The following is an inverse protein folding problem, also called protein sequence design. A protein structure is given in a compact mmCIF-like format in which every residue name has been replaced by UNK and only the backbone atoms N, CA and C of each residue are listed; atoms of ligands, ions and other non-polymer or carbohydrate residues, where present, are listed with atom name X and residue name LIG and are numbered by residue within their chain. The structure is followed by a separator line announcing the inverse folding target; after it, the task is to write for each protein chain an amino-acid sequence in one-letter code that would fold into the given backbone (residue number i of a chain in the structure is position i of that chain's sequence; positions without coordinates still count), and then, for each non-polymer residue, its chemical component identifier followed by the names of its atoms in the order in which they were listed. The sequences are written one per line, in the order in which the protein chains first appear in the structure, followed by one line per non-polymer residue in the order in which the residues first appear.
data_IF_593384018446
#
_entry.id   IF_593384018446
#
_cell.length_a   1.000
_cell.length_b   1.000
_cell.length_c   1.000
_cell.angle_alpha   90.00
_cell.angle_beta   90.00
_cell.angle_gamma   90.00
#
_symmetry.space_group_name_H-M   'P 1'
#
loop_
_entity.id
_entity.type
_entity.pdbx_description
1 polymer ?
#
# COMPACT_ATOMS: atom_id res chain seq x y z
N UNK A 1 -0.54 45.12 -26.03
CA UNK A 1 0.87 45.49 -25.95
C UNK A 1 0.86 46.76 -25.86
N UNK A 2 -0.14 47.59 -26.29
CA UNK A 2 0.25 49.05 -26.76
C UNK A 2 0.69 49.67 -25.37
N UNK A 3 -0.19 49.21 -24.37
CA UNK A 3 -0.02 49.85 -22.76
C UNK A 3 1.38 49.44 -22.32
N UNK A 4 2.18 48.66 -22.95
CA UNK A 4 3.61 48.90 -22.69
C UNK A 4 4.82 49.93 -23.55
N UNK A 5 4.23 50.67 -24.27
CA UNK A 5 4.59 51.16 -25.41
C UNK A 5 6.31 51.07 -25.82
N UNK A 6 5.72 49.50 -26.38
CA UNK A 6 7.34 49.09 -27.29
C UNK A 6 7.82 49.64 -28.26
N UNK A 7 9.14 49.67 -28.16
CA UNK A 7 9.79 50.75 -29.24
C UNK A 7 11.07 49.52 -29.59
N UNK A 8 11.54 49.91 -30.52
CA UNK A 8 13.15 49.30 -31.49
C UNK A 8 14.44 50.38 -30.90
N UNK A 9 14.80 49.52 -30.03
CA UNK A 9 16.26 50.16 -30.18
C UNK A 9 17.12 50.34 -31.33
N UNK A 10 17.89 51.86 -31.43
CA UNK A 10 18.53 51.90 -32.88
C UNK A 10 19.71 51.38 -33.03
N UNK A 11 20.57 51.03 -31.31
CA UNK A 11 21.87 50.45 -31.47
C UNK A 11 21.85 49.08 -31.35
N UNK A 12 21.01 48.63 -31.22
CA UNK A 12 20.74 46.86 -31.17
C UNK A 12 19.56 46.51 -32.08
N UNK A 13 18.89 47.43 -32.65
CA UNK A 13 17.47 46.69 -33.82
C UNK A 13 16.60 45.54 -32.81
N UNK A 14 16.57 45.78 -31.22
CA UNK A 14 15.88 45.17 -30.34
C UNK A 14 15.12 45.51 -30.02
N UNK A 15 13.18 44.76 -30.11
CA UNK A 15 12.35 45.59 -29.85
C UNK A 15 12.49 45.73 -27.92
N UNK A 16 11.96 46.73 -27.23
CA UNK A 16 12.01 46.83 -25.93
C UNK A 16 11.16 47.52 -25.36
N UNK A 17 10.96 47.56 -23.65
CA UNK A 17 9.58 47.88 -23.16
C UNK A 17 10.17 49.35 -22.76
N UNK A 18 9.07 50.64 -23.05
CA UNK A 18 9.31 51.31 -22.46
C UNK A 18 8.02 51.93 -21.47
N UNK A 19 8.66 51.52 -20.26
CA UNK A 19 7.41 51.41 -18.69
C UNK A 19 7.81 52.95 -18.19
N UNK A 20 7.30 52.84 -17.05
CA UNK A 20 7.52 53.95 -15.84
C UNK A 20 8.69 54.15 -15.56
N UNK A 21 9.42 53.32 -15.55
CA UNK A 21 10.99 53.35 -14.32
C UNK A 21 12.35 53.85 -14.84
N UNK A 22 11.54 55.31 -15.95
CA UNK A 22 12.83 55.93 -16.36
C UNK A 22 13.91 56.64 -15.34
N UNK A 23 13.34 56.77 -13.92
CA UNK A 23 14.07 57.27 -13.23
C UNK A 23 14.36 56.26 -11.69
N UNK A 24 14.11 55.28 -12.23
CA UNK A 24 14.55 54.27 -10.86
C UNK A 24 15.66 53.96 -11.15
N UNK A 25 16.97 53.75 -10.24
CA UNK A 25 18.13 53.46 -10.10
C UNK A 25 18.55 51.54 -10.48
N UNK A 26 17.80 51.16 -11.52
CA UNK A 26 18.17 50.08 -11.57
C UNK A 26 18.95 49.86 -13.25
N UNK A 27 19.33 48.73 -13.74
CA UNK A 27 20.27 48.61 -14.79
C UNK A 27 19.53 48.81 -16.13
N UNK A 28 19.91 49.09 -17.35
CA UNK A 28 19.52 49.25 -18.19
C UNK A 28 18.66 48.67 -18.42
N UNK A 29 18.98 47.48 -19.05
CA UNK A 29 17.89 46.01 -18.74
C UNK A 29 16.78 45.92 -18.20
N UNK A 30 16.84 46.31 -16.99
CA UNK A 30 15.60 46.20 -16.35
C UNK A 30 14.52 47.08 -16.13
N UNK A 31 15.31 48.38 -16.80
CA UNK A 31 14.42 49.43 -16.80
C UNK A 31 14.01 49.66 -18.48
N UNK A 32 14.46 48.86 -19.49
CA UNK A 32 13.71 48.88 -20.77
C UNK A 32 13.63 46.54 -21.76
N UNK A 33 13.53 46.05 -20.61
CA UNK A 33 13.26 45.51 -20.76
C UNK A 33 12.88 44.32 -22.62
N UNK A 34 13.73 43.81 -23.02
CA UNK A 34 13.74 43.17 -24.37
C UNK A 34 12.41 42.29 -24.28
N UNK A 35 11.85 42.37 -25.45
CA UNK A 35 10.05 41.95 -25.65
C UNK A 35 10.39 40.43 -26.47
N UNK A 36 10.18 39.62 -25.63
CA UNK A 36 10.56 38.00 -26.38
C UNK A 36 9.34 37.66 -26.19
N UNK A 37 9.20 36.39 -27.54
CA UNK A 37 8.05 35.73 -27.60
C UNK A 37 7.30 34.08 -26.96
N UNK A 38 6.16 34.51 -26.45
CA UNK A 38 5.93 33.08 -25.27
C UNK A 38 6.02 31.89 -26.26
N UNK A 39 6.08 31.75 -27.71
CA UNK A 39 6.09 30.76 -28.06
C UNK A 39 7.46 29.79 -29.15
N UNK A 40 8.35 31.35 -29.15
CA UNK A 40 9.93 31.41 -29.54
C UNK A 40 10.89 30.22 -28.91
N UNK A 41 11.66 29.32 -29.66
CA UNK A 41 12.68 28.40 -29.01
C UNK A 41 13.28 29.20 -28.30
N UNK A 42 14.02 30.50 -28.82
CA UNK A 42 14.68 31.38 -27.76
C UNK A 42 14.36 31.76 -25.94
N UNK A 43 12.84 31.79 -26.15
CA UNK A 43 12.06 32.17 -25.02
C UNK A 43 12.44 30.65 -24.14
N UNK A 44 11.93 29.88 -24.83
CA UNK A 44 12.48 28.41 -24.00
C UNK A 44 13.83 27.96 -23.55
N UNK A 45 15.13 28.38 -24.19
CA UNK A 45 16.00 28.41 -23.82
C UNK A 45 16.81 29.24 -22.90
N UNK A 46 16.51 30.62 -22.74
CA UNK A 46 16.25 31.42 -21.82
C UNK A 46 16.06 31.16 -20.79
N UNK A 47 14.40 30.20 -20.75
CA UNK A 47 13.89 30.06 -19.22
C UNK A 47 14.34 28.81 -18.99
N UNK A 48 14.51 28.21 -19.68
CA UNK A 48 15.55 26.57 -19.11
C UNK A 48 17.13 26.82 -18.45
N UNK A 49 18.07 28.15 -19.08
CA UNK A 49 19.15 28.23 -18.54
C UNK A 49 19.08 29.27 -17.79
N UNK A 50 18.09 29.88 -17.25
CA UNK A 50 18.03 30.35 -15.85
C UNK A 50 17.37 29.80 -14.34
N UNK A 51 16.39 28.54 -15.10
CA UNK A 51 15.86 27.29 -14.38
C UNK A 51 17.05 26.95 -13.54
N UNK A 52 18.20 26.44 -14.46
CA UNK A 52 18.78 25.55 -14.12
C UNK A 52 20.29 26.43 -13.41
N UNK A 53 20.47 27.58 -13.59
CA UNK A 53 21.25 28.91 -12.51
C UNK A 53 20.50 29.09 -11.40
N UNK A 54 19.06 28.71 -11.31
CA UNK A 54 18.49 28.99 -9.94
C UNK A 54 18.65 27.33 -9.16
N UNK A 55 19.20 26.56 -9.92
CA UNK A 55 18.86 25.03 -9.16
C UNK A 55 17.29 24.42 -9.01
N UNK A 56 16.79 25.05 -9.84
CA UNK A 56 15.66 23.89 -10.61
C UNK A 56 14.28 25.05 -9.55
N UNK A 57 14.69 26.11 -9.02
CA UNK A 57 13.62 26.70 -8.69
C UNK A 57 12.30 26.92 -8.99
N UNK A 58 11.19 27.11 -8.49
CA UNK A 58 9.83 27.03 -9.18
C UNK A 58 9.30 28.51 -9.98
N UNK A 59 7.95 28.52 -10.33
CA UNK A 59 7.64 29.31 -11.37
C UNK A 59 7.90 30.94 -11.21
N UNK A 60 7.32 31.74 -9.85
CA UNK A 60 7.85 32.77 -9.47
C UNK A 60 9.09 33.08 -9.40
N UNK A 61 9.75 32.55 -8.97
CA UNK A 61 11.98 32.62 -8.51
C UNK A 61 11.94 32.94 -10.23
N UNK A 62 11.65 31.92 -10.75
CA UNK A 62 12.51 31.87 -12.37
C UNK A 62 11.78 33.20 -13.13
N UNK A 63 10.47 33.12 -13.13
CA UNK A 63 9.84 34.79 -13.73
C UNK A 63 10.33 35.89 -13.18
N UNK A 64 10.63 35.87 -12.05
CA UNK A 64 11.59 37.30 -11.40
C UNK A 64 12.82 37.52 -12.28
N UNK A 65 13.18 36.10 -12.04
CA UNK A 65 14.90 36.14 -12.88
C UNK A 65 14.96 36.77 -13.87
N UNK A 66 13.69 36.48 -15.06
CA UNK A 66 13.50 36.66 -16.42
C UNK A 66 13.19 37.59 -16.64
N UNK A 67 12.51 38.24 -15.92
CA UNK A 67 11.63 39.84 -15.63
C UNK A 67 13.00 41.05 -15.47
N UNK A 68 14.03 40.69 -14.98
CA UNK A 68 15.18 41.56 -14.99
C UNK A 68 15.67 42.03 -15.78
N UNK A 69 15.89 40.98 -16.99
CA UNK A 69 16.62 41.24 -18.96
C UNK A 69 15.11 41.74 -20.08
N UNK A 70 13.76 40.62 -19.39
CA UNK A 70 13.28 40.13 -20.53
C UNK A 70 12.13 40.18 -20.39
N UNK A 71 10.81 41.12 -20.81
CA UNK A 71 9.50 41.30 -21.42
C UNK A 71 9.08 40.19 -21.81
N UNK A 72 8.53 39.20 -20.77
CA UNK A 72 7.80 37.98 -21.34
C UNK A 72 6.15 38.07 -21.23
N UNK A 73 5.49 38.32 -22.61
CA UNK A 73 3.95 38.00 -22.04
C UNK A 73 3.37 36.87 -21.66
N UNK A 74 2.58 36.71 -20.80
CA UNK A 74 2.14 35.85 -20.37
C UNK A 74 2.55 34.68 -19.17
N UNK A 75 4.18 35.46 -19.14
CA UNK A 75 5.12 34.20 -18.50
C UNK A 75 5.23 33.71 -17.44
N UNK A 76 4.30 33.44 -16.54
CA UNK A 76 3.87 32.52 -15.74
C UNK A 76 3.15 30.92 -16.49
N UNK A 77 2.61 31.68 -17.66
CA UNK A 77 2.63 30.01 -18.43
C UNK A 77 3.09 30.12 -19.17
N UNK A 78 4.39 30.54 -20.01
CA UNK A 78 5.43 30.43 -20.65
C UNK A 78 6.25 29.28 -20.18
N UNK A 79 7.02 29.96 -18.46
CA UNK A 79 7.64 29.14 -17.30
C UNK A 79 7.16 28.45 -17.39
N UNK A 80 5.92 28.13 -16.79
CA UNK A 80 5.37 26.60 -16.23
C UNK A 80 5.23 25.60 -17.63
N UNK A 81 5.02 25.88 -19.04
CA UNK A 81 5.57 24.81 -20.15
C UNK A 81 6.62 24.74 -19.98
N UNK A 82 7.85 25.51 -20.02
CA UNK A 82 8.95 24.94 -19.90
C UNK A 82 9.72 24.03 -18.82
N UNK A 83 9.15 24.66 -17.57
CA UNK A 83 9.22 23.88 -16.09
C UNK A 83 8.90 22.09 -16.36
N UNK A 84 7.80 22.01 -16.94
CA UNK A 84 6.81 20.68 -17.54
C UNK A 84 8.15 19.83 -17.93
N UNK A 85 8.75 20.46 -18.74
CA UNK A 85 9.94 19.66 -19.77
C UNK A 85 10.94 19.25 -18.69
N UNK A 86 11.17 19.88 -17.70
CA UNK A 86 12.55 19.96 -17.26
C UNK A 86 12.55 18.72 -16.14
N UNK A 87 13.37 17.08 -17.12
CA UNK A 87 13.09 16.13 -16.09
C UNK A 87 13.49 16.33 -14.72
N UNK A 88 14.47 16.62 -14.05
CA UNK A 88 14.67 16.84 -12.94
C UNK A 88 13.76 17.38 -11.81
N UNK A 89 13.16 18.42 -12.46
CA UNK A 89 11.87 18.73 -11.45
C UNK A 89 10.58 17.94 -11.67
N UNK A 90 10.78 17.21 -12.68
CA UNK A 90 9.83 15.56 -13.00
C UNK A 90 9.84 14.62 -12.11
N UNK A 91 11.04 13.99 -11.96
CA UNK A 91 11.79 13.33 -11.32
C UNK A 91 11.64 13.92 -9.34
N UNK A 92 11.60 14.98 -9.45
CA UNK A 92 11.38 15.70 -7.79
C UNK A 92 10.19 15.57 -7.25
N UNK A 93 9.05 15.96 -8.23
CA UNK A 93 7.90 15.77 -8.24
C UNK A 93 6.45 14.80 -8.93
N UNK A 94 7.47 13.54 -9.10
CA UNK A 94 6.85 11.82 -9.31
C UNK A 94 6.44 11.98 -8.72
N UNK A 95 4.92 11.05 -8.34
CA UNK A 95 4.08 10.85 -8.08
C UNK A 95 3.81 9.20 -8.55
N UNK A 96 3.42 7.94 -7.88
CA UNK A 96 3.16 6.74 -8.88
C UNK A 96 1.30 7.14 -9.05
N UNK A 97 1.08 6.85 -10.24
CA UNK A 97 -0.32 6.66 -10.78
C UNK A 97 -0.92 4.91 -10.56
N UNK A 98 -1.58 5.10 -9.23
CA UNK A 98 -2.12 3.95 -8.93
C UNK A 98 -3.32 3.47 -9.76
N UNK A 99 -3.34 2.18 -10.48
CA UNK A 99 -4.00 1.97 -11.20
C UNK A 99 -5.44 1.71 -10.68
N UNK A 100 -6.91 1.60 -11.47
CA UNK A 100 -8.13 1.01 -10.34
C UNK A 100 -7.81 0.13 -9.86
N UNK A 101 -8.61 -0.19 -8.36
CA UNK A 101 -8.77 -1.27 -7.68
C UNK A 101 -9.09 -2.23 -8.15
N UNK A 102 -8.55 -3.80 -7.90
CA UNK A 102 -8.82 -5.18 -8.45
C UNK A 102 -10.03 -5.48 -7.88
N UNK A 103 -10.99 -6.16 -8.68
CA UNK A 103 -12.11 -6.77 -7.71
C UNK A 103 -11.01 -7.72 -6.98
N UNK A 104 -12.47 -8.03 -6.19
CA UNK A 104 -11.94 -9.06 -4.92
C UNK A 104 -12.18 -10.40 -5.57
N UNK A 105 -11.17 -11.11 -4.86
CA UNK A 105 -10.82 -12.50 -5.12
C UNK A 105 -11.76 -13.38 -4.60
N UNK A 106 -12.53 -14.34 -5.11
CA UNK A 106 -13.15 -15.22 -5.23
C UNK A 106 -13.38 -15.82 -3.52
N UNK A 107 -12.05 -16.11 -3.02
CA UNK A 107 -11.64 -16.86 -2.00
C UNK A 107 -12.32 -15.65 -0.24
N UNK A 108 -12.64 -14.09 -0.82
CA UNK A 108 -12.56 -13.19 -0.13
C UNK A 108 -13.97 -13.51 -0.12
N UNK A 109 -14.90 -13.34 -1.27
CA UNK A 109 -16.30 -13.56 -1.66
C UNK A 109 -16.89 -14.59 -1.06
N UNK A 110 -16.36 -15.58 -0.78
CA UNK A 110 -17.46 -16.96 -0.99
C UNK A 110 -17.91 -16.78 0.79
N UNK A 111 -19.05 -17.20 0.91
CA UNK A 111 -20.11 -17.31 2.22
C UNK A 111 -20.44 -18.89 2.17
N UNK A 112 -21.00 -19.17 3.59
CA UNK A 112 -21.72 -20.47 4.08
C UNK A 112 -20.09 -21.21 3.57
N UNK A 113 -19.03 -20.66 4.19
CA UNK A 113 -17.45 -21.62 4.06
C UNK A 113 -17.31 -22.21 5.78
N UNK A 114 -16.25 -22.78 6.00
CA UNK A 114 -16.06 -22.97 7.65
C UNK A 114 -14.84 -21.75 7.41
N UNK A 115 -14.98 -21.49 8.86
CA UNK A 115 -14.01 -20.04 8.72
C UNK A 115 -12.43 -20.96 8.55
N UNK A 116 -11.56 -20.09 8.03
CA UNK A 116 -9.84 -20.38 7.99
C UNK A 116 -10.03 -21.36 6.82
N UNK A 117 -11.03 -22.01 6.01
CA UNK A 117 -10.67 -22.74 4.65
C UNK A 117 -10.16 -21.70 3.56
N UNK A 118 -10.43 -20.50 3.10
CA UNK A 118 -9.14 -20.00 3.12
C UNK A 118 -8.38 -18.66 3.43
N UNK A 119 -7.12 -18.76 3.78
CA UNK A 119 -6.26 -17.87 4.45
C UNK A 119 -5.55 -17.19 3.94
N UNK A 120 -4.85 -15.99 4.81
CA UNK A 120 -3.74 -15.40 4.26
C UNK A 120 -2.83 -15.66 5.54
N UNK A 121 -1.14 -15.26 5.22
CA UNK A 121 -0.15 -16.09 5.91
C UNK A 121 0.36 -14.70 6.25
N UNK A 122 1.39 -14.48 7.00
CA UNK A 122 2.32 -13.40 7.06
C UNK A 122 3.17 -13.56 8.22
N UNK A 123 4.07 -13.25 8.56
CA UNK A 123 5.23 -13.50 9.66
C UNK A 123 5.56 -12.06 10.29
N UNK A 124 6.05 -12.07 11.72
CA UNK A 124 6.08 -10.59 11.94
C UNK A 124 7.44 -10.65 13.12
N UNK A 125 8.23 -9.85 13.68
CA UNK A 125 8.75 -10.09 14.71
C UNK A 125 10.31 -9.19 14.57
N UNK A 126 11.25 -9.76 15.14
CA UNK A 126 11.45 -10.64 16.48
C UNK A 126 11.04 -10.12 17.46
N UNK A 127 10.80 -10.82 18.36
CA UNK A 127 10.43 -10.41 20.32
C UNK A 127 11.22 -11.04 20.53
N UNK A 128 12.05 -10.36 21.70
CA UNK A 128 12.75 -11.03 22.43
C UNK A 128 12.36 -11.60 23.85
N UNK A 129 12.89 -12.68 24.34
CA UNK A 129 12.08 -13.40 25.21
C UNK A 129 13.31 -13.91 26.09
N UNK A 130 13.27 -14.29 27.62
CA UNK A 130 14.23 -14.42 28.45
C UNK A 130 13.75 -16.20 29.24
N UNK A 131 14.79 -16.89 28.53
CA UNK A 131 15.08 -18.41 29.58
C UNK A 131 16.06 -18.28 29.74
N UNK A 132 15.75 -18.66 31.09
CA UNK A 132 16.92 -18.83 32.08
C UNK A 132 17.76 -17.05 32.47
N UNK A 133 19.18 -17.27 31.97
CA UNK A 133 19.99 -16.17 31.55
C UNK A 133 20.14 -15.43 30.35
N UNK A 134 19.33 -16.14 29.69
CA UNK A 134 19.63 -15.82 27.99
C UNK A 134 18.13 -15.11 27.30
N UNK A 135 18.77 -14.22 26.29
CA UNK A 135 17.57 -13.48 25.49
C UNK A 135 17.66 -14.14 24.70
N UNK A 136 16.67 -14.91 24.06
CA UNK A 136 16.53 -15.49 22.32
C UNK A 136 15.44 -14.54 21.63
N UNK A 137 15.34 -14.70 20.33
CA UNK A 137 14.36 -14.64 19.84
C UNK A 137 12.98 -15.36 19.20
N UNK A 138 11.99 -14.45 19.13
CA UNK A 138 11.06 -15.50 18.94
C UNK A 138 9.94 -14.69 17.73
N UNK A 139 9.13 -14.99 17.08
CA UNK A 139 8.60 -14.77 15.78
C UNK A 139 6.73 -15.25 16.00
N UNK A 140 6.12 -14.08 15.37
CA UNK A 140 4.93 -14.50 15.29
C UNK A 140 4.55 -14.73 13.79
N UNK A 141 3.46 -16.02 13.55
CA UNK A 141 2.82 -16.23 12.57
C UNK A 141 1.13 -15.91 12.41
N UNK A 142 0.91 -14.74 11.60
CA UNK A 142 -0.60 -14.08 11.60
C UNK A 142 -1.39 -15.03 10.58
N UNK A 143 -2.23 -15.72 10.71
CA UNK A 143 -3.42 -16.56 10.08
C UNK A 143 -4.79 -15.77 10.28
N UNK A 144 -5.11 -15.04 9.04
CA UNK A 144 -6.25 -14.42 8.85
C UNK A 144 -6.98 -15.45 7.52
N UNK A 145 -8.30 -15.37 8.05
CA UNK A 145 -9.04 -16.13 7.30
C UNK A 145 -9.75 -14.89 6.19
N UNK A 146 -9.85 -14.97 5.03
CA UNK A 146 -10.24 -13.98 4.06
C UNK A 146 -11.46 -13.86 3.75
N UNK A 147 -12.40 -14.56 4.47
CA UNK A 147 -14.23 -14.50 5.00
C UNK A 147 -14.57 -13.46 5.47
N UNK A 148 -14.15 -14.33 6.93
CA UNK A 148 -14.64 -13.75 8.21
C UNK A 148 -14.02 -12.83 8.47
N UNK A 149 -12.73 -12.52 8.05
CA UNK A 149 -11.73 -11.53 9.10
C UNK A 149 -10.74 -12.07 10.46
N UNK A 150 -11.10 -13.49 10.36
CA UNK A 150 -10.96 -13.99 11.93
C UNK A 150 -9.81 -14.13 11.70
N UNK A 151 -8.89 -14.21 13.21
CA UNK A 151 -7.56 -14.39 13.31
C UNK A 151 -7.10 -15.23 14.20
N UNK A 152 -5.99 -15.95 13.69
CA UNK A 152 -5.38 -16.14 14.79
C UNK A 152 -3.47 -16.41 14.62
N UNK A 153 -3.45 -16.11 16.29
CA UNK A 153 -1.68 -15.82 15.89
C UNK A 153 -0.95 -17.08 16.63
N UNK A 154 0.12 -17.71 16.14
CA UNK A 154 0.82 -18.38 16.58
C UNK A 154 2.37 -17.88 16.67
N UNK A 155 2.60 -18.44 18.01
CA UNK A 155 4.28 -17.96 18.46
C UNK A 155 5.10 -18.72 17.55
N UNK A 156 6.35 -18.52 16.40
CA UNK A 156 7.32 -19.05 16.12
C UNK A 156 8.68 -19.20 16.99
N UNK A 157 9.22 -21.03 17.28
CA UNK A 157 10.41 -20.59 18.13
C UNK A 157 11.38 -19.81 17.44
N UNK A 158 11.53 -20.25 15.90
CA UNK A 158 12.32 -19.64 14.83
C UNK A 158 11.91 -19.63 13.69
N UNK A 159 12.66 -18.92 12.87
CA UNK A 159 12.09 -18.68 11.10
C UNK A 159 12.84 -19.73 10.55
N UNK A 160 12.80 -20.84 11.06
CA UNK A 160 13.11 -22.67 10.22
C UNK A 160 11.64 -22.57 9.61
N UNK A 161 11.84 -24.09 9.08
CA UNK A 161 10.81 -24.46 8.30
C UNK A 161 9.86 -26.03 9.48
N UNK A 162 10.53 -26.11 10.01
CA UNK A 162 10.28 -26.88 11.62
C UNK A 162 9.52 -26.27 12.39
N UNK A 163 10.21 -24.95 12.92
CA UNK A 163 8.96 -24.40 13.69
C UNK A 163 7.68 -23.57 13.09
N UNK A 164 7.69 -23.59 11.85
CA UNK A 164 6.74 -22.91 10.63
C UNK A 164 5.57 -24.51 10.72
N UNK A 165 6.51 -25.46 10.71
CA UNK A 165 5.31 -26.75 10.37
C UNK A 165 4.63 -26.97 11.29
N UNK A 166 5.44 -26.42 12.25
CA UNK A 166 4.88 -27.05 13.82
C UNK A 166 3.85 -25.85 14.03
N UNK A 167 4.02 -24.96 14.20
CA UNK A 167 2.81 -23.72 14.33
C UNK A 167 1.62 -23.88 13.19
N UNK A 168 1.95 -24.25 12.28
CA UNK A 168 0.73 -24.53 11.14
C UNK A 168 -0.07 -25.83 11.53
N UNK A 169 0.75 -27.09 11.93
CA UNK A 169 -0.01 -28.34 12.29
C UNK A 169 -0.85 -28.05 13.74
N UNK A 170 -0.09 -27.31 14.69
CA UNK A 170 -1.00 -26.53 15.53
C UNK A 170 -2.34 -25.71 15.57
N UNK A 171 -2.48 -24.82 14.49
CA UNK A 171 -3.56 -23.72 13.84
C UNK A 171 -4.24 -25.37 13.09
N UNK A 172 -3.84 -25.99 12.50
CA UNK A 172 -4.71 -27.21 11.75
C UNK A 172 -5.55 -27.79 13.02
N UNK A 173 -5.10 -28.18 13.72
CA UNK A 173 -5.84 -28.96 14.59
C UNK A 173 -6.59 -28.30 15.38
N UNK A 174 -6.48 -26.97 15.76
CA UNK A 174 -7.50 -26.42 16.12
C UNK A 174 -8.55 -25.71 15.32
N UNK A 175 -7.98 -25.14 14.42
CA UNK A 175 -9.10 -24.50 13.10
C UNK A 175 -9.49 -25.55 12.05
N UNK A 176 -9.06 -26.61 11.77
CA UNK A 176 -9.23 -27.48 10.64
C UNK A 176 -8.14 -26.58 9.34
N UNK A 177 -8.06 -27.33 8.58
CA UNK A 177 -7.27 -27.85 7.37
C UNK A 177 -7.65 -27.08 6.37
N UNK A 178 -6.94 -25.54 6.17
CA UNK A 178 -7.16 -25.10 5.11
C UNK A 178 -6.87 -25.38 3.55
N UNK A 179 -8.14 -24.71 2.49
CA UNK A 179 -7.65 -25.54 1.21
C UNK A 179 -6.91 -24.44 0.36
N UNK A 180 -6.99 -23.18 0.92
CA UNK A 180 -6.15 -22.21 -0.22
C UNK A 180 -5.67 -21.65 1.10
N UNK A 181 -4.11 -20.92 1.06
CA UNK A 181 -3.37 -20.34 1.49
C UNK A 181 -2.77 -19.03 0.85
N UNK A 182 -2.55 -18.13 0.99
CA UNK A 182 -1.79 -16.84 0.26
C UNK A 182 -0.68 -16.43 1.43
N UNK A 183 0.31 -16.06 0.66
CA UNK A 183 1.40 -15.73 1.56
C UNK A 183 1.91 -14.58 0.33
N UNK A 184 2.66 -13.65 1.59
CA UNK A 184 3.68 -12.72 0.97
C UNK A 184 4.96 -13.26 0.36
N UNK A 185 5.65 -13.16 -0.43
CA UNK A 185 7.26 -13.27 -0.89
C UNK A 185 8.49 -12.67 -0.42
N UNK A 186 7.71 -12.31 0.74
CA UNK A 186 9.00 -11.61 1.99
C UNK A 186 9.70 -10.57 1.58
N UNK A 187 9.83 -10.10 0.35
CA UNK A 187 10.46 -8.79 -0.23
C UNK A 187 10.02 -7.00 0.38
N UNK A 188 9.06 -7.24 1.05
CA UNK A 188 8.86 -5.65 1.02
C UNK A 188 9.10 -5.47 3.03
N UNK A 189 9.98 -5.64 3.88
CA UNK A 189 11.06 -5.70 4.89
C UNK A 189 11.60 -4.52 5.11
N UNK A 190 11.44 -3.44 5.77
CA UNK A 190 12.34 -2.51 6.24
C UNK A 190 13.36 -3.13 6.91
N UNK A 191 15.07 -1.74 6.42
CA UNK A 191 15.94 -2.29 6.51
C UNK A 191 16.81 -2.66 7.44
N UNK A 192 15.85 -3.60 8.81
CA UNK A 192 16.13 -3.88 9.90
C UNK A 192 16.08 -5.82 9.89
N UNK A 193 15.06 -6.06 9.01
CA UNK A 193 14.44 -7.20 8.90
C UNK A 193 15.47 -8.33 8.14
N UNK A 194 16.72 -8.44 8.08
CA UNK A 194 17.29 -9.20 6.96
C UNK A 194 16.86 -10.66 7.54
N UNK A 195 17.27 -10.54 8.75
CA UNK A 195 16.91 -11.93 9.06
C UNK A 195 15.87 -12.51 8.90
N UNK A 196 14.39 -12.05 9.01
CA UNK A 196 13.11 -12.07 8.47
C UNK A 196 12.96 -12.75 7.66
N UNK A 197 13.44 -11.68 6.30
CA UNK A 197 13.20 -12.24 4.54
C UNK A 197 14.22 -13.52 4.38
N UNK A 198 15.41 -13.46 5.34
CA UNK A 198 15.94 -15.00 4.64
C UNK A 198 15.30 -16.37 5.74
N UNK A 199 14.53 -15.68 6.78
CA UNK A 199 13.70 -16.74 7.24
C UNK A 199 12.46 -17.30 6.55
N UNK A 200 12.21 -16.20 6.09
CA UNK A 200 11.00 -16.05 5.21
C UNK A 200 11.55 -16.95 3.84
N UNK A 201 12.33 -16.79 3.20
CA UNK A 201 13.03 -17.39 2.36
C UNK A 201 13.41 -18.83 2.61
N UNK A 202 13.58 -19.31 3.22
CA UNK A 202 14.10 -20.80 3.92
C UNK A 202 12.74 -21.06 3.58
N UNK A 203 11.44 -20.56 4.58
CA UNK A 203 10.18 -21.11 4.44
C UNK A 203 9.79 -21.51 3.46
N UNK A 204 9.90 -21.30 2.35
CA UNK A 204 9.78 -21.54 0.88
C UNK A 204 10.92 -22.65 0.34
N UNK A 205 11.41 -23.57 1.05
CA UNK A 205 11.68 -24.82 0.75
C UNK A 205 11.09 -26.11 0.25
N UNK A 206 11.51 -26.73 -0.09
CA UNK A 206 11.07 -27.89 -0.86
C UNK A 206 10.28 -28.86 0.25
N UNK A 207 10.43 -28.59 1.52
CA UNK A 207 10.05 -29.62 2.45
C UNK A 207 8.59 -29.17 2.62
N UNK A 208 8.43 -27.57 3.43
CA UNK A 208 7.61 -26.89 3.07
C UNK A 208 6.33 -26.89 2.11
N UNK A 209 6.69 -27.39 1.22
CA UNK A 209 5.52 -27.43 -0.01
C UNK A 209 5.50 -28.41 -0.22
N UNK A 210 6.06 -29.53 0.02
CA UNK A 210 5.66 -30.75 0.00
C UNK A 210 4.95 -31.19 0.92
N UNK A 211 4.81 -30.97 1.86
CA UNK A 211 4.21 -30.85 3.38
C UNK A 211 2.40 -30.59 3.27
N UNK A 212 2.41 -29.21 2.99
CA UNK A 212 1.48 -28.46 2.13
C UNK A 212 0.66 -29.23 0.95
N UNK A 213 1.54 -29.61 0.01
CA UNK A 213 0.17 -30.84 -1.03
C UNK A 213 -0.02 -32.04 -0.62
N UNK A 214 0.94 -32.62 0.53
CA UNK A 214 0.16 -33.88 1.48
C UNK A 214 -0.52 -33.40 2.07
N UNK A 215 -0.76 -32.15 2.49
CA UNK A 215 -2.24 -31.64 3.02
C UNK A 215 -3.09 -31.50 2.80
N UNK A 216 -3.10 -31.24 1.12
CA UNK A 216 -3.92 -30.57 -0.01
C UNK A 216 -4.25 -29.81 0.34
N UNK A 217 -3.42 -28.87 0.43
CA UNK A 217 -3.39 -27.34 0.54
C UNK A 217 -2.56 -26.57 -0.40
N UNK A 218 -3.35 -25.71 -1.34
CA UNK A 218 -2.80 -24.92 -2.58
C UNK A 218 -1.96 -23.98 -1.65
N UNK A 219 -1.16 -23.62 -1.78
CA UNK A 219 -0.67 -22.50 -1.61
C UNK A 219 0.16 -21.56 -3.08
N UNK A 220 -0.71 -20.33 -2.50
CA UNK A 220 -0.47 -19.33 -3.79
C UNK A 220 0.39 -18.28 -2.85
N UNK A 221 1.40 -17.89 -3.46
CA UNK A 221 2.32 -16.43 -3.80
C UNK A 221 1.82 -15.37 -4.20
N UNK A 222 2.19 -14.54 -3.43
CA UNK A 222 1.54 -12.92 -4.27
C UNK A 222 2.94 -12.77 -4.98
N UNK A 223 2.74 -11.81 -5.56
CA UNK A 223 4.01 -11.01 -6.67
C UNK A 223 4.63 -10.67 -5.80
N UNK A 224 6.35 -10.15 -5.75
CA UNK A 224 6.79 -9.42 -5.04
C UNK A 224 6.45 -8.13 -4.65
N UNK A 225 6.09 -7.18 -3.45
CA UNK A 225 6.07 -5.84 -3.42
C UNK A 225 4.46 -5.58 -3.62
N UNK A 226 3.93 -6.62 -4.16
CA UNK A 226 2.17 -6.35 -4.03
C UNK A 226 1.30 -6.37 -3.07
N UNK A 227 1.74 -5.52 -2.29
CA UNK A 227 1.08 -5.13 -0.57
C UNK A 227 -0.46 -5.19 -0.89
N UNK A 228 -1.23 -4.81 -2.22
CA UNK A 228 -2.84 -4.25 -2.71
C UNK A 228 -3.37 -6.11 -2.58
N UNK A 229 -2.72 -7.09 -2.86
CA UNK A 229 -2.98 -8.48 -3.12
C UNK A 229 -2.95 -8.79 -0.80
N UNK A 230 -1.83 -8.19 -0.30
CA UNK A 230 -2.49 -8.92 0.56
C UNK A 230 -2.69 -7.85 1.78
N UNK A 231 -3.00 -6.56 1.58
CA UNK A 231 -3.70 -5.24 2.35
C UNK A 231 -5.11 -6.14 3.39
N UNK A 232 -5.46 -7.60 3.16
CA UNK A 232 -6.13 -8.04 4.61
C UNK A 232 -5.46 -8.49 5.34
N UNK A 233 -4.44 -8.97 5.64
CA UNK A 233 -3.50 -9.40 6.93
C UNK A 233 -2.53 -8.06 7.10
N UNK A 234 -2.14 -7.45 6.50
CA UNK A 234 -1.27 -6.69 6.26
C UNK A 234 -1.49 -5.54 7.69
N UNK A 235 -2.84 -4.72 7.49
CA UNK A 235 -3.91 -4.30 8.66
C UNK A 235 -3.53 -4.83 9.54
N UNK A 236 -4.03 -5.86 9.83
CA UNK A 236 -4.10 -6.64 10.79
C UNK A 236 -2.42 -6.95 11.78
N UNK A 237 -1.82 -6.98 10.96
CA UNK A 237 -0.46 -7.25 11.45
C UNK A 237 0.09 -5.20 11.75
N UNK A 238 -0.48 -4.87 11.37
CA UNK A 238 -0.26 -3.22 11.97
C UNK A 238 -1.23 -2.98 13.38
N UNK A 239 -2.42 -3.54 12.83
CA UNK A 239 -2.92 -3.51 14.52
C UNK A 239 -2.23 -4.61 15.62
N UNK A 240 -2.16 -5.67 15.68
CA UNK A 240 -1.51 -6.62 16.03
C UNK A 240 -0.15 -6.45 16.87
N UNK A 241 0.77 -5.42 15.99
CA UNK A 241 1.89 -4.49 16.41
C UNK A 241 1.73 -3.55 17.45
N UNK A 242 0.31 -2.83 17.42
CA UNK A 242 0.14 -1.89 18.36
C UNK A 242 -0.11 -2.49 19.22
N UNK A 243 -1.09 -3.34 19.35
CA UNK A 243 -1.37 -3.63 20.28
C UNK A 243 -0.14 -4.89 21.41
N UNK A 244 0.39 -5.42 20.53
CA UNK A 244 1.56 -5.98 21.72
C UNK A 244 2.37 -5.00 21.79
N UNK A 245 2.70 -3.96 21.16
CA UNK A 245 3.55 -2.90 21.97
C UNK A 245 3.15 -2.42 23.59
N UNK A 246 1.50 -2.19 22.81
CA UNK A 246 0.82 -1.57 24.27
C UNK A 246 0.90 -2.53 25.93
N UNK A 247 0.95 -3.85 25.03
CA UNK A 247 0.73 -5.12 26.53
C UNK A 247 2.29 -5.26 27.10
N UNK A 248 3.34 -5.18 26.06
CA UNK A 248 4.54 -5.72 26.46
C UNK A 248 5.63 -4.58 26.73
N UNK A 249 5.08 -2.62 26.68
CA UNK A 249 6.02 -1.85 26.78
C UNK A 249 7.42 -2.33 28.42
N UNK A 250 8.43 -2.46 27.77
CA UNK A 250 9.52 -2.60 27.75
C UNK A 250 9.74 -3.65 29.05
N UNK A 251 9.09 -4.41 29.15
CA UNK A 251 9.00 -5.66 30.27
C UNK A 251 10.11 -6.59 30.10
N UNK A 252 10.81 -7.55 30.67
CA UNK A 252 11.05 -8.86 30.07
C UNK A 252 10.52 -9.97 30.27
N UNK A 253 9.83 -10.21 29.34
CA UNK A 253 8.97 -11.23 29.32
C UNK A 253 9.85 -13.04 28.90
N UNK A 254 8.51 -13.54 29.30
CA UNK A 254 9.39 -15.58 28.64
C UNK A 254 8.18 -16.11 28.08
N UNK A 255 8.54 -16.98 27.13
CA UNK A 255 7.81 -17.54 26.38
C UNK A 255 6.31 -17.93 26.87
N UNK A 256 5.80 -18.33 28.47
CA UNK A 256 4.66 -18.39 28.72
C UNK A 256 3.86 -16.65 28.36
N UNK A 257 4.23 -15.88 28.66
CA UNK A 257 3.74 -14.35 28.62
C UNK A 257 3.91 -13.88 27.52
N UNK A 258 4.75 -14.72 26.55
CA UNK A 258 4.19 -14.21 25.00
C UNK A 258 2.93 -15.15 24.47
N UNK A 259 3.20 -16.23 24.49
CA UNK A 259 2.11 -17.52 23.90
C UNK A 259 0.73 -16.46 24.49
N UNK A 260 0.55 -16.33 25.98
CA UNK A 260 -0.61 -15.90 26.61
C UNK A 260 -0.80 -14.38 26.03
N UNK A 261 0.07 -13.41 25.62
CA UNK A 261 -0.54 -12.20 25.04
C UNK A 261 -0.26 -12.28 23.68
N UNK A 262 -0.36 -13.71 22.76
CA UNK A 262 -1.03 -13.67 21.50
C UNK A 262 -1.79 -13.91 21.17
N UNK A 263 -2.60 -14.94 22.44
CA UNK A 263 -4.22 -15.51 22.57
C UNK A 263 -4.43 -14.33 22.82
N UNK A 264 -4.93 -13.09 23.95
CA UNK A 264 -5.14 -11.94 24.24
C UNK A 264 -5.72 -10.88 23.20
N UNK A 265 -4.10 -10.82 22.54
CA UNK A 265 -4.00 -9.85 21.22
C UNK A 265 -5.54 -10.70 19.97
N UNK A 266 -5.05 -12.06 19.88
CA UNK A 266 -5.92 -12.83 18.94
C UNK A 266 -7.19 -12.56 19.30
N UNK A 267 -7.68 -13.14 20.85
CA UNK A 267 -9.32 -12.67 21.05
C UNK A 267 -9.73 -11.22 21.17
N UNK A 268 -8.82 -9.84 21.09
CA UNK A 268 -9.36 -8.71 20.89
C UNK A 268 -9.38 -8.47 19.23
N UNK A 269 -7.97 -8.70 18.69
CA UNK A 269 -8.50 -8.46 17.36
C UNK A 269 -9.92 -9.23 16.78
N UNK A 270 -10.04 -10.40 17.17
CA UNK A 270 -11.76 -11.08 16.80
C UNK A 270 -12.91 -10.49 17.26
N UNK A 271 -12.46 -9.38 18.38
CA UNK A 271 -13.60 -8.71 18.64
C UNK A 271 -13.69 -7.58 18.04
N UNK A 272 -13.04 -7.56 17.01
CA UNK A 272 -13.22 -5.67 16.60
C UNK A 272 -14.86 -6.02 15.26
N UNK A 273 -15.36 -4.60 15.14
CA UNK A 273 -16.96 -5.16 14.62
C UNK A 273 -15.90 -5.31 13.55
N UNK A 274 -16.96 -5.72 12.61
CA UNK A 274 -16.81 -6.01 10.72
C UNK A 274 -17.93 -4.59 10.39
N UNK A 275 -18.76 -4.70 10.86
CA UNK A 275 -19.84 -3.59 11.10
C UNK A 275 -19.89 -2.81 11.33
N UNK A 276 -21.04 -1.53 10.68
CA UNK A 276 -20.90 -0.05 11.40
C UNK A 276 -22.15 -0.23 12.95
N UNK A 277 -21.12 -0.06 14.06
CA UNK A 277 -22.30 0.57 15.09
C UNK A 277 -23.48 1.29 14.74
N UNK A 278 -24.48 0.80 15.45
CA UNK A 278 -26.39 1.87 15.45
C UNK A 278 -25.84 2.21 16.48
N UNK A 279 -26.72 3.26 16.23
CA UNK A 279 -26.87 4.14 17.48
C UNK A 279 -28.29 3.82 18.62
N UNK A 280 -29.32 3.13 17.76
CA UNK A 280 -30.23 2.25 18.42
C UNK A 280 -30.35 1.17 19.47
N UNK A 281 -30.85 1.15 20.00
CA UNK A 281 -30.83 -0.21 20.89
C UNK A 281 -31.38 -1.18 20.58
N UNK A 282 -32.47 -1.08 19.49
CA UNK A 282 -33.19 -1.64 19.31
C UNK A 282 -32.44 -2.97 17.68
N UNK A 283 -31.15 -2.39 17.54
CA UNK A 283 -31.01 -2.77 16.65
C UNK A 283 -29.99 -4.11 16.90
N UNK A 284 -29.91 -4.75 15.83
CA UNK A 284 -28.78 -6.12 16.10
C UNK A 284 -26.95 -5.38 16.46
N UNK A 285 -26.44 -6.52 17.41
CA UNK A 285 -24.89 -5.51 17.66
C UNK A 285 -24.22 -5.70 16.51
N UNK A 286 -23.01 -5.11 16.12
CA UNK A 286 -21.93 -5.04 14.83
C UNK A 286 -21.45 -6.48 14.89
N UNK A 287 -21.32 -7.29 13.56
CA UNK A 287 -20.75 -8.81 14.13
C UNK A 287 -19.12 -8.38 13.69
N UNK A 288 -18.97 -8.95 14.71
CA UNK A 288 -17.64 -9.77 14.74
C UNK A 288 -17.06 -10.80 14.41
N UNK A 289 -15.30 -11.10 14.28
CA UNK A 289 -15.01 -12.30 13.89
C UNK A 289 -15.50 -13.56 15.08
N UNK A 290 -15.62 -12.94 16.56
CA UNK A 290 -15.73 -14.02 17.15
C UNK A 290 -17.39 -14.40 17.12
N UNK A 291 -18.19 -13.91 16.40
CA UNK A 291 -19.66 -14.58 16.55
C UNK A 291 -19.76 -16.07 15.25
N UNK A 292 -18.36 -16.13 14.50
CA UNK A 292 -18.21 -17.17 14.03
C UNK A 292 -17.59 -18.02 14.95
N UNK A 293 -16.84 -17.94 15.68
CA UNK A 293 -15.79 -18.66 16.33
C UNK A 293 -16.14 -19.21 17.73
N UNK A 294 -16.83 -18.31 18.28
CA UNK A 294 -17.68 -18.83 19.89
C UNK A 294 -19.19 -18.19 19.73
N UNK A 295 -19.66 -17.72 19.25
CA UNK A 295 -21.14 -17.30 18.82
C UNK A 295 -21.39 -16.14 19.36
N UNK A 296 -20.38 -15.19 20.09
CA UNK A 296 -20.82 -13.93 20.67
C UNK A 296 -19.58 -12.60 19.93
N UNK A 297 -19.60 -11.24 20.73
CA UNK A 297 -18.63 -10.75 20.16
C UNK A 297 -17.55 -10.66 21.13
N UNK A 298 -17.74 -11.15 22.53
CA UNK A 298 -16.67 -11.56 23.28
C UNK A 298 -16.95 -12.64 24.39
N UNK A 299 -15.73 -13.37 24.47
CA UNK A 299 -15.11 -14.39 24.73
C UNK A 299 -16.18 -14.58 26.15
N UNK A 300 -16.43 -13.56 27.11
CA UNK A 300 -17.23 -13.53 28.51
C UNK A 300 -18.52 -13.41 28.07
N UNK A 301 -19.00 -12.86 27.07
CA UNK A 301 -20.29 -13.09 27.25
C UNK A 301 -20.83 -14.63 26.75
N UNK A 302 -21.26 -15.00 27.65
CA UNK A 302 -22.20 -16.74 27.32
C UNK A 302 -23.46 -15.48 26.45
N UNK A 303 -23.87 -16.45 25.67
CA UNK A 303 -25.55 -15.35 24.96
C UNK A 303 -26.38 -16.06 25.97
N UNK A 304 -27.23 -15.07 26.24
CA UNK A 304 -28.25 -15.06 26.99
C UNK A 304 -29.13 -16.18 27.02
N UNK A 305 -29.33 -17.11 27.40
CA UNK A 305 -30.26 -18.29 26.87
C UNK A 305 -31.86 -17.28 27.19
N UNK A 306 -31.95 -16.74 27.38
CA UNK A 306 -33.61 -15.65 27.15
C UNK A 306 -33.74 -15.78 25.99
N UNK A 307 -33.46 -15.95 24.37
CA UNK A 307 -33.56 -15.37 23.27
C UNK A 307 -34.24 -16.93 22.61
N UNK A 308 -35.54 -17.21 23.25
CA UNK A 308 -36.77 -18.57 23.22
C UNK A 308 -36.23 -19.62 22.24
N UNK A 309 -35.44 -20.21 22.43
CA UNK A 309 -36.06 -21.46 21.42
C UNK A 309 -36.78 -21.99 22.22
N UNK A 310 -37.90 -21.83 21.98
CA UNK A 310 -39.49 -22.80 21.84
C UNK A 310 -38.84 -24.53 21.75
N UNK A 311 -38.64 -25.09 22.88
CA UNK A 311 -38.79 -26.83 22.65
C UNK A 311 -37.26 -27.19 22.06
N UNK A 312 -36.75 -27.38 22.19
CA UNK A 312 -35.85 -28.79 22.83
C UNK A 312 -34.66 -29.22 22.85
N UNK A 313 -34.46 -30.03 23.65
CA UNK A 313 -33.32 -30.23 24.28
C UNK A 313 -32.60 -31.54 23.44
N UNK A 314 -32.85 -31.91 22.09
CA UNK A 314 -32.23 -32.72 21.55
C UNK A 314 -31.04 -32.74 20.08
N UNK A 315 -31.41 -31.08 19.94
CA UNK A 315 -30.51 -30.42 18.68
C UNK A 315 -29.45 -29.44 19.03
N UNK A 316 -28.18 -29.49 20.11
CA UNK A 316 -27.18 -28.49 20.48
C UNK A 316 -26.72 -28.75 18.75
N UNK A 317 -26.11 -29.67 17.63
CA UNK A 317 -25.92 -29.25 16.79
C UNK A 317 -26.67 -28.27 15.45
N UNK A 318 -28.01 -28.52 15.83
CA UNK A 318 -28.85 -27.59 14.95
C UNK A 318 -28.63 -26.45 15.29
N UNK A 319 -28.85 -25.97 16.41
CA UNK A 319 -28.91 -25.09 17.07
C UNK A 319 -27.66 -24.03 16.63
N UNK A 320 -26.12 -24.77 16.44
CA UNK A 320 -25.37 -24.21 16.16
C UNK A 320 -25.26 -24.12 14.41
N UNK A 321 -25.80 -24.57 13.54
CA UNK A 321 -26.18 -24.55 12.52
C UNK A 321 -27.10 -23.36 12.19
N UNK A 322 -27.98 -23.27 13.23
CA UNK A 322 -29.48 -22.57 12.91
C UNK A 322 -28.15 -20.94 13.22
N UNK A 323 -27.42 -20.65 14.29
CA UNK A 323 -26.80 -19.52 14.36
C UNK A 323 -25.77 -18.97 13.22
N UNK A 324 -24.88 -20.19 12.84
CA UNK A 324 -23.90 -19.85 11.58
C UNK A 324 -24.45 -19.16 10.82
N UNK A 325 -25.71 -20.12 10.08
CA UNK A 325 -26.64 -19.27 9.30
C UNK A 325 -27.06 -18.24 9.35
N UNK A 326 -27.75 -17.75 10.30
CA UNK A 326 -28.13 -16.30 11.06
C UNK A 326 -26.81 -15.29 10.47
N UNK A 327 -25.85 -16.21 10.82
CA UNK A 327 -24.38 -15.51 10.49
C UNK A 327 -24.19 -14.90 9.37
N UNK A 328 -24.04 -16.28 8.42
CA UNK A 328 -23.87 -15.97 6.97
C UNK A 328 -24.97 -14.74 6.25
N UNK A 329 -26.22 -15.35 6.87
CA UNK A 329 -27.30 -14.38 6.46
C UNK A 329 -27.12 -12.88 6.75
N UNK A 330 -26.28 -12.34 7.96
CA UNK A 330 -26.16 -10.78 7.94
C UNK A 330 -24.86 -10.25 7.54
N UNK A 331 -24.23 -11.44 7.29
CA UNK A 331 -22.82 -11.36 6.59
C UNK A 331 -23.05 -11.02 4.70
N UNK A 332 -24.06 -11.70 4.35
CA UNK A 332 -23.87 -11.07 2.92
C UNK A 332 -24.81 -10.04 2.69
N UNK A 333 -26.08 -9.74 3.95
CA UNK A 333 -26.83 -8.13 3.73
C UNK A 333 -25.87 -7.12 3.94
N UNK A 334 -24.76 -7.23 5.17
CA UNK A 334 -24.47 -6.17 5.56
C UNK A 334 -23.01 -5.68 5.71
N UNK A 335 -22.00 -6.98 6.00
CA UNK A 335 -20.80 -6.85 5.34
C UNK A 335 -20.30 -6.75 3.47
N UNK A 336 -20.69 -7.50 3.34
CA UNK A 336 -20.88 -8.16 2.16
C UNK A 336 -21.00 -6.50 1.01
N UNK A 337 -22.04 -6.09 1.15
CA UNK A 337 -21.87 -4.63 0.02
C UNK A 337 -20.98 -3.58 0.74
N UNK A 338 -20.56 -3.44 2.19
CA UNK A 338 -19.77 -2.62 2.75
C UNK A 338 -18.56 -2.66 1.66
N UNK A 339 -18.34 -4.01 0.99
CA UNK A 339 -16.82 -4.76 0.33
C UNK A 339 -17.14 -3.75 -1.41
N UNK A 340 -18.31 -3.51 -1.38
CA UNK A 340 -18.64 -2.88 -2.98
C UNK A 340 -17.74 -1.36 -3.09
N UNK A 341 -17.69 -0.87 -2.32
CA UNK A 341 -17.17 0.68 -2.49
C UNK A 341 -15.68 0.55 -2.66
N UNK A 342 -15.24 0.96 -4.02
CA UNK A 342 -13.97 1.12 -3.84
C UNK A 342 -13.35 2.45 -3.31
N UNK A 343 -12.87 2.37 -2.22
CA UNK A 343 -12.40 3.91 -1.13
C UNK A 343 -11.21 4.61 -1.91
N UNK A 344 -10.07 3.53 -2.65
CA UNK A 344 -9.24 4.18 -3.28
C UNK A 344 -9.10 4.02 -5.05
N UNK A 345 -8.31 4.91 -5.04
CA UNK A 345 -7.96 4.44 -6.61
C UNK A 345 -9.28 3.95 -8.04
N UNK A 346 -10.12 5.10 -7.32
CA UNK A 346 -11.47 5.11 -8.34
C UNK A 346 -11.29 5.49 -9.81
N UNK A 347 -10.84 6.32 -10.12
CA UNK A 347 -9.83 7.12 -11.27
C UNK A 347 -9.09 6.35 -11.90
N UNK A 348 -9.78 5.68 -13.57
CA UNK A 348 -8.65 5.62 -14.24
C UNK A 348 -7.39 6.65 -14.70
N UNK A 349 -6.57 5.80 -14.64
CA UNK A 349 -4.83 6.67 -15.20
C UNK A 349 -4.10 5.97 -16.28
N UNK A 350 -3.93 6.60 -16.62
CA UNK A 350 -2.81 6.27 -18.02
C UNK A 350 -2.08 5.36 -17.86
N UNK A 351 -2.60 3.80 -18.95
CA UNK A 351 -1.65 2.87 -18.25
C UNK A 351 -0.43 2.78 -18.97
N UNK A 352 0.42 1.75 -18.12
CA UNK A 352 1.85 1.76 -18.07
C UNK A 352 1.86 1.04 -19.09
N UNK A 353 3.32 1.19 -20.08
CA UNK A 353 3.48 0.62 -21.55
C UNK A 353 4.76 0.51 -22.14
N UNK A 354 4.97 -0.44 -22.84
CA UNK A 354 6.46 -1.49 -22.52
C UNK A 354 7.53 0.35 -23.41
N UNK A 355 8.62 0.30 -22.81
CA UNK A 355 9.26 1.34 -23.18
C UNK A 355 9.12 2.88 -22.51
N UNK A 356 8.20 2.78 -21.86
CA UNK A 356 7.58 3.54 -20.46
C UNK A 356 9.34 3.95 -19.49
N UNK A 357 9.24 5.05 -19.36
CA UNK A 357 10.88 5.27 -18.46
C UNK A 357 10.19 6.08 -17.14
N UNK A 358 10.24 4.81 -16.41
CA UNK A 358 10.30 4.86 -14.76
C UNK A 358 11.02 5.13 -13.47
N UNK A 359 10.68 5.94 -12.06
CA UNK A 359 11.59 5.77 -11.21
C UNK A 359 10.43 4.46 -10.28
N UNK A 360 11.35 3.83 -9.95
CA UNK A 360 10.47 3.14 -8.98
C UNK A 360 10.61 3.56 -7.53
N UNK A 361 9.63 3.77 -7.06
CA UNK A 361 9.13 4.08 -5.51
C UNK A 361 10.06 3.44 -4.82
N UNK A 362 10.79 4.20 -3.63
CA UNK A 362 11.36 3.16 -2.13
C UNK A 362 10.97 4.14 -1.44
N UNK A 363 10.72 3.60 -0.43
CA UNK A 363 9.99 4.05 0.67
C UNK A 363 11.07 4.98 1.90
N UNK A 364 12.09 3.86 1.59
CA UNK A 364 13.68 4.34 2.97
C UNK A 364 14.59 5.28 2.01
N UNK A 365 14.07 5.46 0.84
CA UNK A 365 15.36 6.54 -0.14
C UNK A 365 14.70 7.74 -0.28
N UNK A 366 15.14 8.71 -0.39
CA UNK A 366 14.69 10.06 -1.06
C UNK A 366 14.44 10.08 -2.17
N UNK A 367 13.44 10.73 -2.81
CA UNK A 367 13.18 10.39 -4.61
C UNK A 367 14.25 10.73 -5.45
N UNK A 368 14.81 11.62 -5.03
CA UNK A 368 16.27 11.85 -5.86
C UNK A 368 17.79 10.31 -5.84
N UNK A 369 17.13 9.65 -5.09
CA UNK A 369 17.85 8.39 -4.96
C UNK A 369 17.27 7.19 -5.13
N UNK A 370 15.97 7.13 -5.54
CA UNK A 370 15.00 6.34 -6.15
C UNK A 370 15.82 5.69 -7.66
N UNK A 371 15.32 4.52 -7.53
CA UNK A 371 16.28 3.89 -9.03
C UNK A 371 15.44 3.91 -10.29
N UNK A 372 16.13 4.32 -11.09
CA UNK A 372 15.30 4.94 -12.73
C UNK A 372 15.03 3.46 -13.57
N UNK A 373 14.25 3.45 -14.44
CA UNK A 373 14.22 2.31 -15.34
C UNK A 373 13.50 2.04 -16.28
N UNK A 374 13.17 1.24 -17.13
CA UNK A 374 12.18 0.91 -18.52
C UNK A 374 11.39 0.08 -18.43
N UNK A 375 9.95 0.07 -18.64
CA UNK A 375 8.96 -1.14 -18.75
C UNK A 375 9.46 -1.73 -19.79
N UNK A 376 9.49 -3.25 -19.57
CA UNK A 376 10.31 -4.33 -20.37
C UNK A 376 8.52 -5.47 -20.95
N UNK A 377 7.80 -5.20 -19.33
CA UNK A 377 6.98 -5.85 -19.86
C UNK A 377 5.37 -5.71 -18.59
N UNK A 378 4.46 -5.75 -19.09
CA UNK A 378 3.30 -5.30 -18.38
C UNK A 378 2.48 -6.68 -18.21
N UNK A 379 1.77 -6.49 -17.13
CA UNK A 379 1.07 -7.63 -16.73
C UNK A 379 -0.21 -7.12 -16.78
N UNK A 380 -1.12 -7.10 -17.24
CA UNK A 380 -2.65 -7.26 -17.49
C UNK A 380 -3.49 -8.02 -16.38
N UNK A 381 -4.31 -7.82 -15.30
CA UNK A 381 -5.51 -8.82 -14.33
C UNK A 381 -6.06 -8.76 -15.42
N UNK A 382 -7.06 -10.09 -14.57
CA UNK A 382 -8.58 -10.43 -15.97
C UNK A 382 -9.20 -9.61 -16.31
N UNK A 383 -9.43 -8.18 -15.66
CA UNK A 383 -10.15 -6.86 -16.43
C UNK A 383 -9.42 -6.03 -16.96
N UNK A 384 -7.97 -7.03 -18.08
CA UNK A 384 -7.58 -5.81 -18.44
C UNK A 384 -6.47 -4.80 -18.34
N UNK A 385 -6.69 -4.33 -16.70
CA UNK A 385 -5.92 -3.21 -16.15
C UNK A 385 -4.59 -4.01 -15.02
N UNK A 386 -3.42 -2.77 -16.16
CA UNK A 386 -2.22 -2.87 -15.82
C UNK A 386 -1.76 -2.65 -14.61
N UNK A 387 -1.96 -3.26 -13.76
CA UNK A 387 -1.68 -3.83 -12.14
C UNK A 387 0.57 -4.02 -11.69
N UNK A 388 1.22 -4.04 -12.57
CA UNK A 388 2.31 -4.80 -12.05
C UNK A 388 3.14 -4.77 -13.57
N UNK A 389 4.21 -4.32 -14.09
CA UNK A 389 4.93 -4.36 -14.48
C UNK A 389 6.62 -4.73 -14.25
N UNK A 390 7.23 -5.43 -15.73
CA UNK A 390 8.68 -5.71 -15.36
C UNK A 390 9.46 -4.53 -15.52
N UNK A 391 10.18 -4.03 -15.02
CA UNK A 391 11.36 -2.86 -15.23
C UNK A 391 12.83 -3.78 -14.98
N UNK A 392 13.32 -2.78 -16.38
CA UNK A 392 14.91 -3.42 -16.32
C UNK A 392 15.30 -1.95 -16.04
N UNK A 393 16.03 -2.28 -14.86
CA UNK A 393 17.07 -1.12 -14.23
C UNK A 393 18.49 -1.22 -14.73
N UNK A 394 19.67 -0.78 -14.65
CA UNK A 394 20.70 -0.25 -15.16
C UNK A 394 21.60 -1.99 -14.54
N UNK A 395 20.94 -2.39 -12.98
CA UNK A 395 21.79 -3.52 -12.72
C UNK A 395 20.85 -5.05 -12.44
N UNK A 396 19.54 -4.84 -12.89
CA UNK A 396 18.40 -6.15 -12.77
C UNK A 396 17.02 -5.50 -13.10
N UNK A 397 16.42 -6.74 -13.61
CA UNK A 397 14.96 -7.09 -13.82
C UNK A 397 14.35 -7.38 -12.77
N UNK A 398 13.04 -5.89 -12.33
CA UNK A 398 12.70 -6.06 -11.31
C UNK A 398 11.07 -6.60 -11.90
N UNK A 399 10.09 -6.88 -11.17
CA UNK A 399 8.51 -6.93 -11.46
C UNK A 399 8.40 -5.96 -9.87
N UNK A 400 7.74 -5.23 -10.89
CA UNK A 400 6.86 -4.04 -9.34
C UNK A 400 4.98 -3.71 -9.88
N UNK A 401 4.64 -3.39 -8.65
CA UNK A 401 3.22 -3.25 -9.02
C UNK A 401 3.33 -1.50 -9.40
N UNK A 402 2.58 -1.58 -10.17
CA UNK A 402 1.85 0.21 -10.42
C UNK A 402 2.10 1.33 -9.56
N UNK A 403 1.68 0.67 -8.26
CA UNK A 403 1.49 1.59 -7.27
C UNK A 403 2.86 2.42 -6.69
N UNK A 404 3.99 1.73 -7.30
CA UNK A 404 5.13 1.75 -6.40
C UNK A 404 6.11 2.36 -7.69
N UNK A 405 5.52 2.95 -9.06
CA UNK A 405 5.96 3.02 -10.18
C UNK A 405 5.60 4.17 -10.99
N UNK A 406 6.50 5.19 -10.89
CA UNK A 406 6.00 6.60 -11.16
C UNK A 406 6.82 7.26 -12.63
N UNK A 407 5.33 7.76 -13.61
CA UNK A 407 6.29 7.67 -14.86
C UNK A 407 7.03 8.98 -14.84
N UNK A 408 8.05 8.98 -15.78
CA UNK A 408 8.43 10.12 -16.10
C UNK A 408 8.57 10.28 -17.63
N UNK A 409 8.69 9.62 -18.48
CA UNK A 409 8.83 9.62 -19.88
C UNK A 409 8.22 8.54 -21.01
N UNK A 410 8.21 7.83 -22.20
CA UNK A 410 7.55 7.75 -22.98
C UNK A 410 7.61 7.73 -24.08
N UNK A 411 7.73 6.95 -25.24
CA UNK A 411 7.04 7.04 -26.57
C UNK A 411 6.28 7.80 -26.82
N UNK A 412 6.12 8.53 -27.34
CA UNK A 412 4.91 9.45 -28.17
C UNK A 412 4.27 8.79 -29.09
N UNK A 413 4.44 8.00 -29.76
CA UNK A 413 4.19 7.12 -30.74
C UNK A 413 3.18 6.38 -30.52
N UNK A 414 2.07 6.94 -30.83
CA UNK A 414 0.81 6.29 -30.72
C UNK A 414 -0.28 7.72 -30.48
#
# INVERSE_FOLDING_TARGET
MRRLCPYIDQHDGLMKVDGRLRHAELPARTRHPIIIFSHHRLTRLIVEDRHVKLHHAGIEHTLSVVRQDFYLPQGRSTIRRALRQCIKCRMQHAMPQPPRMANLTKERLEGFVRVFTNVGLDCFGPFHVVIGRKTVKRYGLLITCLASRAVHLEVLDSMDADSFIMALRRFISYRGCPKVIYSDNGTNIVAGQKELEQGIANLNSTRVVGEMVDAGIDWRKSAPSCAHEGGVWERLIGSSKVAMRAILESRSINDEVLRTVFAEVTSFLNSRPLTHFHTDPSEPEPLTPNHFLIGGPHPHRVPDEEQAFDGVTRRRWKQSQFIVNQFWRRWMREYLPSLMERKKWEKSVRPLRVGDKVLIMDENLKRGEWLTGSIIAVHPGDDGVIRKATVQTARSTLLRPAVKLCFISGDRSG
#
